data_IF_291098260792
#
_entry.id   IF_291098260792
#
_cell.length_a   1.000
_cell.length_b   1.000
_cell.length_c   1.000
_cell.angle_alpha   90.00
_cell.angle_beta   90.00
_cell.angle_gamma   90.00
#
_symmetry.space_group_name_H-M   'P 1'
#
loop_
_entity.id
_entity.type
_entity.pdbx_description
1 polymer ?
#
# COMPACT_ATOMS: atom_id res chain seq x y z
N UNK A 1 -9.03 -25.49 18.72
CA UNK A 1 -7.97 -25.71 17.44
C UNK A 1 -8.46 -25.57 16.26
N UNK A 2 -8.92 -24.61 15.52
CA UNK A 2 -9.00 -24.68 14.22
C UNK A 2 -7.99 -23.91 13.15
N UNK A 3 -8.06 -24.81 12.47
CA UNK A 3 -7.13 -25.26 11.45
C UNK A 3 -6.86 -24.15 10.88
N UNK A 4 -5.59 -23.26 10.51
CA UNK A 4 -5.38 -22.48 10.21
C UNK A 4 -5.45 -22.64 8.43
N UNK A 5 -6.74 -22.36 7.86
CA UNK A 5 -6.68 -22.12 6.38
C UNK A 5 -5.94 -20.89 5.99
N UNK A 6 -4.88 -20.66 5.60
CA UNK A 6 -3.91 -19.78 4.70
C UNK A 6 -4.79 -18.24 4.67
N UNK A 7 -5.30 -17.34 5.69
CA UNK A 7 -5.81 -16.27 5.97
C UNK A 7 -4.87 -14.95 5.18
N UNK A 8 -4.84 -15.13 4.05
CA UNK A 8 -4.63 -13.88 3.04
C UNK A 8 -5.13 -12.59 3.33
N UNK A 9 -4.81 -12.10 4.56
CA UNK A 9 -5.01 -10.76 5.06
C UNK A 9 -4.80 -9.26 3.92
N UNK A 10 -5.80 -9.26 3.67
CA UNK A 10 -5.92 -7.88 2.49
C UNK A 10 -5.97 -6.17 3.30
N UNK A 11 -5.01 -5.61 2.33
CA UNK A 11 -5.12 -4.79 2.89
C UNK A 11 -5.72 -3.62 2.13
N UNK A 12 -6.43 -2.64 2.51
CA UNK A 12 -7.03 -2.05 1.40
C UNK A 12 -6.92 -0.35 1.57
N UNK A 13 -6.99 0.79 0.97
CA UNK A 13 -6.34 1.68 1.54
C UNK A 13 -8.29 2.51 0.78
N UNK A 14 -9.01 2.88 1.65
CA UNK A 14 -10.54 4.00 1.04
C UNK A 14 -10.29 5.36 1.02
N UNK A 15 -10.00 5.75 -0.68
CA UNK A 15 -9.90 6.87 -1.34
C UNK A 15 -11.19 7.61 -2.13
N UNK A 16 -11.00 9.07 -1.57
CA UNK A 16 -12.26 9.73 -2.72
C UNK A 16 -12.32 11.08 -1.66
N UNK A 17 -13.27 11.95 -2.72
CA UNK A 17 -13.33 13.55 -2.90
C UNK A 17 -13.95 13.73 -1.42
N UNK A 18 -13.95 14.54 -0.69
CA UNK A 18 -15.03 15.02 0.33
C UNK A 18 -16.48 14.60 -0.01
N UNK A 19 -17.33 14.64 0.76
CA UNK A 19 -18.68 13.83 0.28
C UNK A 19 -18.91 12.78 -0.61
N UNK A 20 -18.01 11.97 -1.06
CA UNK A 20 -18.39 10.93 -2.29
C UNK A 20 -18.57 9.64 -1.24
N UNK A 21 -18.70 9.64 0.24
CA UNK A 21 -19.47 8.23 0.94
C UNK A 21 -18.54 7.05 1.19
N UNK A 22 -17.18 7.74 1.60
CA UNK A 22 -16.34 6.87 2.06
C UNK A 22 -16.91 6.78 3.19
N UNK A 23 -17.11 7.10 4.07
CA UNK A 23 -17.38 6.84 5.73
C UNK A 23 -18.75 5.69 5.47
N UNK A 24 -19.61 6.09 4.80
CA UNK A 24 -20.65 5.37 4.58
C UNK A 24 -20.60 4.06 3.96
N UNK A 25 -19.28 3.59 2.96
CA UNK A 25 -19.21 2.75 2.18
C UNK A 25 -18.50 1.81 3.38
N UNK A 26 -17.84 2.40 4.21
CA UNK A 26 -17.16 1.80 4.97
C UNK A 26 -17.98 0.90 6.45
N UNK A 27 -18.73 2.00 6.65
CA UNK A 27 -19.48 1.47 7.67
C UNK A 27 -20.96 0.07 7.35
N UNK A 28 -21.06 1.00 6.00
CA UNK A 28 -22.02 -0.49 5.81
C UNK A 28 -21.49 -1.72 5.08
N UNK A 29 -20.10 -1.68 4.52
CA UNK A 29 -19.59 -2.83 4.71
C UNK A 29 -19.10 -3.53 6.34
N UNK A 30 -18.57 -2.67 7.08
CA UNK A 30 -18.51 -3.24 8.59
C UNK A 30 -19.86 -3.71 9.03
N UNK A 31 -20.94 -2.85 8.68
CA UNK A 31 -22.18 -3.07 9.72
C UNK A 31 -22.56 -4.56 9.22
N UNK A 32 -22.86 -4.59 7.32
CA UNK A 32 -23.44 -5.65 7.03
C UNK A 32 -22.07 -7.16 6.71
N UNK A 33 -21.55 -6.92 6.69
CA UNK A 33 -20.34 -8.03 7.16
C UNK A 33 -20.61 -8.71 8.54
N UNK A 34 -21.36 -8.12 9.51
CA UNK A 34 -21.52 -8.64 10.66
C UNK A 34 -20.13 -8.62 11.47
N UNK A 35 -18.70 -7.14 11.54
CA UNK A 35 -17.76 -7.23 12.04
C UNK A 35 -18.24 -6.36 12.76
N UNK A 36 -19.13 -5.57 13.85
CA UNK A 36 -19.52 -5.39 15.00
C UNK A 36 -20.31 -6.25 15.50
N UNK A 37 -19.57 -6.26 17.07
CA UNK A 37 -20.61 -6.99 18.11
C UNK A 37 -21.66 -5.82 18.59
N UNK A 38 -22.85 -6.55 18.15
CA UNK A 38 -24.19 -5.75 18.32
C UNK A 38 -23.78 -4.85 19.88
N UNK A 39 -23.35 -4.80 20.80
CA UNK A 39 -23.15 -3.91 22.13
C UNK A 39 -22.94 -2.71 21.59
N UNK A 40 -21.78 -2.56 20.02
CA UNK A 40 -21.26 -1.21 19.79
C UNK A 40 -22.54 -0.27 18.60
N UNK A 41 -23.28 -1.55 17.93
CA UNK A 41 -24.32 -0.86 17.06
C UNK A 41 -25.40 -0.17 18.06
N UNK A 42 -25.37 -0.59 19.37
CA UNK A 42 -26.30 -0.02 20.04
C UNK A 42 -25.90 1.28 20.77
N UNK A 43 -24.87 1.51 20.87
CA UNK A 43 -24.70 2.80 21.56
C UNK A 43 -24.54 3.86 20.19
N UNK A 44 -23.97 3.20 19.07
CA UNK A 44 -24.43 4.40 18.00
C UNK A 44 -25.78 4.38 17.68
N UNK A 45 -26.67 3.55 17.39
CA UNK A 45 -28.19 3.65 17.42
C UNK A 45 -28.21 5.13 18.67
N UNK A 46 -28.31 5.14 19.68
CA UNK A 46 -27.78 6.34 20.38
C UNK A 46 -27.58 7.49 20.03
N UNK A 47 -26.47 7.34 19.74
CA UNK A 47 -25.78 8.81 19.11
C UNK A 47 -26.03 9.39 18.02
N UNK A 48 -26.85 8.75 16.97
CA UNK A 48 -27.54 9.07 15.77
C UNK A 48 -28.54 10.00 16.22
N UNK A 49 -29.38 9.32 16.97
CA UNK A 49 -30.66 9.85 17.40
C UNK A 49 -30.31 11.39 18.35
N UNK A 50 -29.23 11.75 19.16
CA UNK A 50 -28.63 12.90 19.29
C UNK A 50 -28.13 13.87 17.92
N UNK A 51 -27.87 12.93 17.32
CA UNK A 51 -26.92 14.50 16.04
C UNK A 51 -28.05 14.75 14.59
N UNK A 52 -28.99 14.13 14.69
CA UNK A 52 -29.93 14.06 13.53
C UNK A 52 -31.20 13.13 13.38
N UNK A 53 -32.42 13.88 12.72
CA UNK A 53 -33.77 13.30 11.93
C UNK A 53 -33.76 11.67 12.45
N UNK A 54 -33.11 11.02 12.89
CA UNK A 54 -33.38 9.66 13.23
C UNK A 54 -32.69 8.27 12.06
N UNK A 55 -32.48 8.70 11.22
CA UNK A 55 -31.81 8.15 10.05
C UNK A 55 -30.36 7.40 10.97
N UNK A 56 -30.11 6.29 10.42
CA UNK A 56 -29.19 5.51 11.43
C UNK A 56 -27.60 6.07 10.51
N UNK A 57 -26.84 6.82 10.82
CA UNK A 57 -25.70 7.47 10.88
C UNK A 57 -24.34 6.17 10.80
N UNK A 58 -24.38 5.55 9.76
CA UNK A 58 -23.03 4.43 9.78
C UNK A 58 -21.66 5.42 9.66
N UNK A 59 -21.42 6.48 9.20
CA UNK A 59 -20.44 7.57 9.44
C UNK A 59 -19.89 7.83 11.03
N UNK A 60 -20.52 7.20 11.74
CA UNK A 60 -20.52 7.57 13.00
C UNK A 60 -19.46 6.64 13.53
N UNK A 61 -19.61 4.95 12.86
CA UNK A 61 -18.51 4.52 12.91
C UNK A 61 -17.41 4.19 12.82
N UNK A 62 -17.02 4.99 11.89
CA UNK A 62 -15.66 5.61 10.98
C UNK A 62 -14.65 6.76 11.98
N UNK A 63 -15.55 7.86 12.24
CA UNK A 63 -14.72 8.93 12.90
C UNK A 63 -14.61 8.75 14.26
N UNK A 64 -12.71 8.82 14.79
CA UNK A 64 -12.31 8.33 15.32
C UNK A 64 -12.75 9.88 16.70
N UNK A 65 -12.02 10.94 16.12
CA UNK A 65 -11.53 12.22 16.87
C UNK A 65 -12.98 13.19 16.87
N UNK A 66 -12.45 13.72 18.03
CA UNK A 66 -13.73 15.20 18.30
C UNK A 66 -13.60 15.97 16.78
N UNK A 67 -12.51 16.35 16.71
CA UNK A 67 -12.63 16.99 15.26
C UNK A 67 -12.80 16.96 13.98
N UNK A 68 -12.57 15.42 13.68
CA UNK A 68 -13.51 14.97 12.33
C UNK A 68 -14.93 15.03 12.68
N UNK A 69 -15.81 14.58 13.95
CA UNK A 69 -16.88 14.45 14.33
C UNK A 69 -17.63 15.64 13.68
N UNK A 70 -16.84 17.27 14.28
CA UNK A 70 -17.51 18.51 14.12
C UNK A 70 -17.20 18.77 13.12
N UNK A 71 -16.46 18.48 12.33
CA UNK A 71 -16.25 19.07 10.87
C UNK A 71 -16.75 18.07 9.75
N UNK A 72 -17.18 17.06 9.83
CA UNK A 72 -17.41 16.20 9.49
C UNK A 72 -16.72 15.77 7.69
N UNK A 73 -15.38 15.61 8.42
CA UNK A 73 -14.31 14.63 7.01
C UNK A 73 -13.39 14.04 8.18
N UNK A 74 -12.93 13.01 7.19
CA UNK A 74 -11.82 11.98 8.08
C UNK A 74 -10.40 13.19 8.16
N UNK A 75 -9.71 12.92 9.25
CA UNK A 75 -8.27 14.09 9.27
C UNK A 75 -7.54 13.24 9.13
N UNK A 76 -7.63 12.16 9.62
CA UNK A 76 -6.18 10.94 10.54
C UNK A 76 -6.33 9.54 9.40
N UNK A 77 -5.41 8.73 9.55
CA UNK A 77 -5.84 7.10 8.87
C UNK A 77 -6.14 6.34 9.56
N UNK A 78 -7.57 6.13 9.76
CA UNK A 78 -8.11 5.15 10.53
C UNK A 78 -7.93 3.52 10.13
N UNK A 79 -7.37 2.97 10.64
CA UNK A 79 -7.26 1.35 10.29
C UNK A 79 -8.54 0.70 11.47
N UNK A 80 -9.35 0.19 10.30
CA UNK A 80 -10.35 -0.83 10.66
C UNK A 80 -10.19 -2.71 10.22
N UNK A 81 -10.58 -3.87 11.37
CA UNK A 81 -10.48 -4.95 11.26
C UNK A 81 -11.45 -5.37 10.87
N UNK A 82 -12.34 -6.03 9.91
CA UNK A 82 -12.88 -7.00 9.79
C UNK A 82 -12.70 -8.27 8.97
N UNK A 83 -13.49 -9.60 9.16
CA UNK A 83 -12.99 -10.74 8.37
C UNK A 83 -14.73 -11.15 7.88
N UNK A 84 -14.57 -12.12 7.01
CA UNK A 84 -15.61 -12.86 6.80
C UNK A 84 -15.32 -14.31 6.29
N UNK A 85 -16.02 -15.15 6.15
CA UNK A 85 -15.44 -16.61 6.47
C UNK A 85 -14.42 -17.11 5.83
N UNK A 86 -14.37 -16.28 4.70
CA UNK A 86 -13.03 -16.63 3.10
C UNK A 86 -12.18 -15.49 3.67
N UNK A 87 -11.88 -14.61 4.26
CA UNK A 87 -11.26 -13.71 4.00
C UNK A 87 -11.04 -12.91 5.48
N UNK A 88 -10.18 -12.28 5.75
CA UNK A 88 -9.70 -10.94 6.67
C UNK A 88 -9.22 -10.06 5.65
N UNK A 89 -9.54 -8.45 6.35
CA UNK A 89 -9.02 -7.13 5.80
C UNK A 89 -8.86 -6.62 7.26
N UNK A 90 -8.11 -5.37 6.71
CA UNK A 90 -7.29 -4.09 7.04
C UNK A 90 -8.12 -3.18 6.19
N UNK A 91 -8.42 -2.19 6.62
CA UNK A 91 -9.39 -1.07 5.73
C UNK A 91 -8.24 0.03 6.51
N UNK A 92 -7.60 0.45 5.71
CA UNK A 92 -7.38 1.75 5.89
C UNK A 92 -7.89 3.38 5.52
N UNK A 93 -8.71 3.83 6.51
CA UNK A 93 -9.79 5.40 5.91
C UNK A 93 -8.62 5.87 5.67
N UNK A 94 -8.64 6.70 4.45
CA UNK A 94 -7.79 8.15 3.95
C UNK A 94 -8.52 9.55 4.14
N UNK A 95 -7.90 10.09 4.61
CA UNK A 95 -9.14 11.21 4.43
C UNK A 95 -8.50 12.02 3.03
N UNK A 96 -9.59 12.67 2.62
CA UNK A 96 -10.40 12.98 1.62
C UNK A 96 -9.83 14.45 0.42
N UNK A 97 -9.02 14.91 1.72
CA UNK A 97 -9.32 16.63 1.39
C UNK A 97 -7.60 16.69 1.12
N UNK A 98 -7.31 17.58 -0.39
CA UNK A 98 -6.01 17.47 -0.29
C UNK A 98 -5.16 17.66 0.63
N UNK A 99 -4.81 18.74 1.55
CA UNK A 99 -4.04 18.74 2.75
C UNK A 99 -3.67 17.76 3.48
N UNK A 100 -4.46 16.34 3.20
CA UNK A 100 -4.29 15.22 3.84
C UNK A 100 -3.17 14.37 2.79
N UNK A 101 -3.19 14.85 1.44
CA UNK A 101 -2.03 13.87 0.76
C UNK A 101 -0.87 12.75 1.62
N UNK A 102 -0.41 13.28 2.35
CA UNK A 102 0.71 12.39 3.28
C UNK A 102 -0.17 10.91 4.09
N UNK A 103 -1.54 11.85 4.29
CA UNK A 103 -2.18 10.44 5.10
C UNK A 103 -2.40 9.25 4.18
N UNK A 104 -2.67 9.82 2.69
CA UNK A 104 -3.18 9.38 1.67
C UNK A 104 -2.47 8.46 1.46
N UNK A 105 -0.87 8.95 1.19
CA UNK A 105 0.07 8.18 1.20
C UNK A 105 0.41 7.15 1.70
N UNK A 106 0.62 7.59 3.07
CA UNK A 106 0.86 6.00 4.01
C UNK A 106 0.07 5.69 4.18
N UNK A 107 -1.54 5.28 3.92
CA UNK A 107 -1.98 4.57 3.72
C UNK A 107 -2.25 3.35 2.36
N UNK A 108 -2.11 4.22 1.88
CA UNK A 108 -2.44 3.55 -0.13
C UNK A 108 -1.00 2.68 -0.41
N UNK A 109 0.31 2.92 0.29
CA UNK A 109 1.67 2.43 0.50
C UNK A 109 1.93 1.46 0.30
N UNK A 110 1.13 0.83 1.50
CA UNK A 110 1.36 -0.37 2.15
C UNK A 110 -0.52 -0.88 2.22
N UNK A 111 -1.38 -0.71 0.75
CA UNK A 111 -2.09 -1.64 0.78
C UNK A 111 -1.93 -2.27 -0.62
N UNK A 112 -2.67 -3.37 -0.34
CA UNK A 112 -2.92 -3.94 -2.07
C UNK A 112 -4.21 -3.80 -2.97
N UNK A 113 -5.13 -3.00 -2.45
CA UNK A 113 -5.77 -2.61 -2.71
C UNK A 113 -6.78 -1.41 -2.40
N UNK A 114 -6.96 -0.57 -3.34
CA UNK A 114 -7.41 0.96 -3.29
C UNK A 114 -8.68 1.19 -4.02
N UNK A 115 -9.56 1.13 -3.14
CA UNK A 115 -11.22 1.69 -3.25
C UNK A 115 -11.35 2.90 -3.80
N UNK A 116 -11.58 3.27 -4.62
CA UNK A 116 -11.41 4.86 -5.36
C UNK A 116 -13.40 5.56 -5.15
N UNK A 117 -13.72 6.08 -4.24
CA UNK A 117 -15.10 6.41 -4.84
C UNK A 117 -15.05 7.81 -5.48
N UNK A 118 -16.29 7.82 -6.34
CA UNK A 118 -16.90 8.66 -7.31
C UNK A 118 -18.38 8.69 -7.13
N UNK A 119 -18.88 10.34 -6.62
CA UNK A 119 -20.28 10.57 -6.62
C UNK A 119 -20.51 10.89 -8.14
N UNK A 120 -21.52 9.94 -8.51
CA UNK A 120 -22.02 9.73 -10.03
C UNK A 120 -22.52 10.61 -10.02
N UNK A 121 -23.29 11.88 -9.70
CA UNK A 121 -23.58 13.10 -9.97
C UNK A 121 -22.62 14.00 -10.68
N UNK A 122 -21.46 14.18 -9.62
CA UNK A 122 -20.52 15.09 -10.14
C UNK A 122 -19.61 14.39 -11.13
N UNK A 123 -19.32 13.29 -11.35
CA UNK A 123 -18.27 12.30 -12.27
C UNK A 123 -17.22 12.59 -11.72
N UNK A 124 -15.85 12.67 -12.35
CA UNK A 124 -14.83 12.70 -11.81
C UNK A 124 -13.78 14.17 -11.73
N UNK A 125 -13.88 14.81 -10.51
CA UNK A 125 -13.65 15.71 -9.97
C UNK A 125 -11.63 15.55 -9.68
N UNK A 126 -11.07 17.07 -9.52
CA UNK A 126 -9.58 17.42 -9.73
C UNK A 126 -9.50 15.86 -8.40
N UNK A 127 -9.89 16.49 -7.45
CA UNK A 127 -9.51 15.21 -6.41
C UNK A 127 -9.99 14.02 -6.54
N UNK A 128 -10.77 13.78 -7.45
CA UNK A 128 -11.06 11.98 -7.38
C UNK A 128 -9.22 12.07 -8.53
N UNK A 129 -9.55 12.56 -9.57
CA UNK A 129 -7.79 12.87 -10.85
C UNK A 129 -6.90 12.33 -9.66
N UNK A 130 -6.34 13.63 -8.59
CA UNK A 130 -5.26 13.07 -7.92
C UNK A 130 -5.43 12.02 -6.97
N UNK A 131 -6.41 11.93 -6.27
CA UNK A 131 -6.89 10.03 -5.83
C UNK A 131 -6.39 9.15 -6.94
N UNK A 132 -6.41 9.07 -7.93
CA UNK A 132 -6.53 7.98 -8.91
C UNK A 132 -4.85 7.96 -9.39
N UNK A 133 -4.26 9.11 -9.57
CA UNK A 133 -3.09 9.23 -10.05
C UNK A 133 -1.93 8.60 -8.11
N UNK A 134 -2.27 9.21 -7.53
CA UNK A 134 -1.42 8.45 -6.02
C UNK A 134 -1.60 7.15 -5.80
N UNK A 135 -2.81 6.21 -6.60
CA UNK A 135 -2.58 4.97 -6.28
C UNK A 135 -2.11 4.65 -7.48
N UNK A 136 -1.88 5.15 -8.85
CA UNK A 136 -1.42 4.68 -9.79
C UNK A 136 0.24 4.60 -9.21
N UNK A 137 0.59 6.14 -8.86
CA UNK A 137 1.99 5.77 -8.68
C UNK A 137 2.65 5.02 -7.39
N UNK A 138 1.99 4.69 -6.46
CA UNK A 138 2.09 4.17 -5.42
C UNK A 138 2.05 2.09 -6.10
N UNK A 139 1.54 2.14 -6.85
CA UNK A 139 1.45 0.81 -7.80
C UNK A 139 0.59 -0.04 -7.03
N UNK A 140 -0.25 0.06 -6.44
CA UNK A 140 -1.89 -0.53 -6.23
C UNK A 140 -1.70 -1.05 -6.73
N UNK A 141 -2.09 -2.52 -6.61
CA UNK A 141 -2.16 -3.80 -7.27
C UNK A 141 -3.99 -3.62 -7.70
N UNK A 142 -4.70 -3.63 -7.20
CA UNK A 142 -5.72 -3.24 -8.00
C UNK A 142 -6.50 -2.31 -7.31
N UNK A 143 -6.96 -1.25 -8.56
CA UNK A 143 -8.47 -0.42 -8.45
C UNK A 143 -9.72 -0.63 -8.24
N UNK A 144 -10.07 -0.19 -7.17
CA UNK A 144 -11.99 -0.77 -7.04
C UNK A 144 -12.91 0.56 -6.91
N UNK A 145 -13.18 0.87 -8.43
CA UNK A 145 -13.47 2.38 -8.61
C UNK A 145 -15.28 2.17 -8.13
N UNK A 146 -15.46 2.88 -7.06
CA UNK A 146 -16.79 2.72 -6.69
C UNK A 146 -17.43 3.61 -7.23
N UNK A 147 -18.28 3.29 -8.16
CA UNK A 147 -19.08 4.71 -8.21
C UNK A 147 -20.38 4.59 -7.96
N UNK A 148 -20.70 5.61 -6.57
CA UNK A 148 -21.34 5.47 -5.20
C UNK A 148 -22.26 7.01 -5.83
N UNK A 149 -23.97 6.65 -4.98
CA UNK A 149 -25.17 7.35 -5.22
C UNK A 149 -25.80 7.27 -6.79
N UNK A 150 -25.94 5.96 -7.27
CA UNK A 150 -26.30 5.23 -8.16
C UNK A 150 -27.83 5.55 -8.05
N UNK A 151 -28.62 5.55 -7.00
CA UNK A 151 -30.22 5.84 -6.70
C UNK A 151 -30.16 7.40 -6.92
N UNK A 152 -29.50 8.39 -6.57
CA UNK A 152 -29.49 9.77 -7.06
C UNK A 152 -29.37 10.40 -8.56
N UNK A 153 -29.12 9.32 -9.50
CA UNK A 153 -29.15 9.38 -11.05
C UNK A 153 -29.72 8.15 -11.73
N UNK A 154 -30.81 7.82 -11.04
CA UNK A 154 -31.90 7.00 -11.37
C UNK A 154 -31.33 5.55 -12.02
N UNK A 155 -29.83 5.08 -11.38
CA UNK A 155 -29.26 4.23 -11.88
C UNK A 155 -28.75 3.69 -13.50
N UNK A 156 -28.53 4.77 -14.01
CA UNK A 156 -27.87 5.33 -15.69
C UNK A 156 -26.55 4.70 -15.64
N UNK A 157 -26.78 3.93 -16.48
CA UNK A 157 -25.65 3.22 -17.19
C UNK A 157 -24.66 4.02 -18.02
N UNK A 158 -25.20 4.26 -18.70
CA UNK A 158 -24.00 5.92 -19.57
C UNK A 158 -23.81 6.78 -18.36
N UNK A 159 -24.15 7.35 -17.99
CA UNK A 159 -23.66 8.00 -16.27
C UNK A 159 -22.38 6.87 -16.11
N UNK A 160 -22.14 5.80 -15.50
CA UNK A 160 -21.40 4.71 -15.61
C UNK A 160 -20.60 4.76 -15.99
N UNK A 161 -20.62 4.41 -17.22
CA UNK A 161 -19.77 4.41 -17.83
C UNK A 161 -18.41 5.48 -18.48
N UNK A 162 -19.44 6.41 -18.36
CA UNK A 162 -18.67 8.04 -18.72
C UNK A 162 -17.71 8.24 -17.30
N UNK A 163 -17.94 7.92 -16.44
CA UNK A 163 -17.02 8.38 -15.17
C UNK A 163 -15.97 7.03 -15.38
N UNK A 164 -16.26 5.37 -15.91
CA UNK A 164 -15.29 4.99 -15.92
C UNK A 164 -14.26 5.30 -16.42
N UNK A 165 -14.90 5.55 -18.47
CA UNK A 165 -14.04 5.82 -19.38
C UNK A 165 -12.91 7.30 -18.70
N UNK A 166 -13.53 7.95 -17.84
CA UNK A 166 -12.19 8.92 -17.40
C UNK A 166 -11.39 8.83 -16.77
N UNK A 167 -11.74 7.78 -15.63
CA UNK A 167 -10.84 7.24 -14.87
C UNK A 167 -9.79 6.31 -15.47
N UNK A 168 -10.62 5.48 -16.97
CA UNK A 168 -9.13 5.18 -17.76
C UNK A 168 -8.28 5.80 -18.26
N UNK A 169 -8.77 7.50 -18.58
CA UNK A 169 -8.31 8.22 -19.68
C UNK A 169 -7.15 8.86 -18.44
N UNK A 170 -7.37 8.85 -17.44
CA UNK A 170 -6.46 9.15 -16.19
C UNK A 170 -5.41 8.40 -15.66
N UNK A 171 -5.60 7.24 -16.01
CA UNK A 171 -4.33 5.82 -15.58
C UNK A 171 -3.73 5.90 -16.84
N UNK A 172 -4.36 6.30 -18.10
CA UNK A 172 -3.72 6.31 -19.39
C UNK A 172 -2.86 6.96 -19.52
N UNK A 173 -3.14 8.26 -18.86
CA UNK A 173 -2.33 9.54 -19.01
C UNK A 173 -0.74 8.79 -17.90
N UNK A 174 -1.06 8.44 -16.85
CA UNK A 174 0.53 8.31 -16.64
C UNK A 174 0.69 6.84 -16.79
N UNK A 175 0.56 6.22 -17.20
CA UNK A 175 1.38 4.93 -18.31
C UNK A 175 0.87 4.10 -17.37
N UNK A 176 0.01 4.13 -16.41
CA UNK A 176 -0.39 3.23 -15.52
C UNK A 176 -1.25 1.70 -15.61
N UNK A 177 -0.48 0.39 -15.35
CA UNK A 177 -0.97 -0.65 -15.50
C UNK A 177 -1.85 -1.33 -14.79
N UNK A 178 -2.31 -0.53 -13.52
CA UNK A 178 -3.30 -1.05 -12.47
C UNK A 178 -4.50 -1.70 -13.11
N UNK A 179 -5.06 -2.97 -12.11
CA UNK A 179 -6.16 -3.46 -12.97
C UNK A 179 -7.76 -2.55 -12.01
N UNK A 180 -8.13 -1.88 -12.74
CA UNK A 180 -9.24 -1.45 -12.20
C UNK A 180 -10.60 -2.43 -12.28
N UNK A 181 -11.32 -2.05 -11.56
CA UNK A 181 -12.68 -2.88 -11.34
C UNK A 181 -13.86 -1.80 -10.63
N UNK A 182 -14.24 -1.72 -12.08
CA UNK A 182 -15.59 -0.82 -11.76
C UNK A 182 -16.74 -1.44 -11.22
N UNK A 183 -17.19 -0.62 -9.88
CA UNK A 183 -18.46 -1.01 -9.78
C UNK A 183 -19.81 -0.25 -9.37
N UNK A 184 -21.07 -0.04 -9.64
CA UNK A 184 -21.52 1.02 -9.80
C UNK A 184 -22.35 0.82 -8.29
N UNK A 185 -22.51 1.57 -6.72
CA UNK A 185 -23.06 1.50 -5.58
C UNK A 185 -23.62 2.36 -4.94
N UNK A 186 -24.52 2.12 -4.18
CA UNK A 186 -25.29 3.03 -3.52
C UNK A 186 -24.97 2.54 -1.78
N UNK A 187 -24.00 3.74 -1.95
CA UNK A 187 -23.54 3.02 0.00
C UNK A 187 -24.66 3.22 0.95
N UNK A 188 -25.20 4.22 1.25
CA UNK A 188 -26.58 4.53 1.83
C UNK A 188 -27.74 2.96 1.54
N UNK A 189 -28.17 2.70 0.61
CA UNK A 189 -29.18 1.88 0.46
C UNK A 189 -28.95 0.65 0.20
N UNK A 190 -27.23 0.65 0.07
CA UNK A 190 -26.38 -1.52 0.18
C UNK A 190 -26.29 -1.46 -1.11
N UNK A 191 -27.20 -1.16 -2.28
CA UNK A 191 -26.70 -1.77 -3.48
C UNK A 191 -25.45 -1.93 -3.59
N UNK A 192 -24.99 -2.96 -4.18
CA UNK A 192 -23.67 -3.78 -4.68
C UNK A 192 -22.66 -3.86 -3.69
N UNK A 193 -22.92 -3.34 -2.55
CA UNK A 193 -21.89 -3.08 -1.01
C UNK A 193 -21.97 -4.49 -0.77
N UNK A 194 -22.57 -5.08 -0.13
CA UNK A 194 -22.21 -6.56 0.49
C UNK A 194 -22.94 -7.36 -0.42
N UNK A 195 -24.10 -7.56 -1.28
CA UNK A 195 -25.27 -8.04 -1.87
C UNK A 195 -25.43 -6.93 -3.18
N UNK A 196 -25.87 -8.40 -3.94
CA UNK A 196 -25.80 -7.63 -5.74
C UNK A 196 -27.32 -7.15 -5.77
N UNK A 197 -27.44 -5.99 -6.08
CA UNK A 197 -28.51 -5.23 -6.24
C UNK A 197 -29.39 -5.57 -7.58
N UNK A 198 -30.68 -5.59 -7.31
CA UNK A 198 -31.73 -5.56 -8.04
C UNK A 198 -31.79 -4.36 -9.05
N UNK A 199 -31.25 -3.45 -8.88
CA UNK A 199 -31.97 -2.16 -9.28
C UNK A 199 -31.28 -1.82 -10.45
N UNK A 200 -30.27 -2.16 -10.56
CA UNK A 200 -29.73 -1.76 -11.98
C UNK A 200 -29.12 -3.50 -12.84
N UNK A 201 -30.39 -3.73 -13.10
CA UNK A 201 -30.54 -4.95 -14.39
C UNK A 201 -29.25 -4.97 -15.66
N UNK A 202 -28.64 -3.95 -15.45
CA UNK A 202 -27.58 -4.09 -16.89
C UNK A 202 -26.10 -4.44 -16.14
N UNK A 203 -25.86 -4.26 -14.70
CA UNK A 203 -25.13 -4.41 -13.82
C UNK A 203 -24.73 -5.96 -13.79
N UNK A 204 -23.93 -7.06 -14.70
CA UNK A 204 -24.11 -8.67 -14.15
C UNK A 204 -22.47 -8.57 -13.30
N UNK A 205 -22.08 -7.55 -13.14
CA UNK A 205 -20.78 -7.79 -12.12
C UNK A 205 -20.88 -8.05 -10.35
N UNK A 206 -20.09 -8.53 -9.84
CA UNK A 206 -19.88 -8.67 -8.38
C UNK A 206 -19.83 -7.63 -7.44
N UNK A 207 -20.48 -7.77 -6.65
CA UNK A 207 -20.75 -6.50 -5.36
C UNK A 207 -19.18 -6.40 -5.09
N UNK A 208 -19.13 -4.94 -3.97
CA UNK A 208 -17.41 -4.47 -3.55
C UNK A 208 -17.30 -5.67 -2.30
N UNK A 209 -18.16 -6.15 -1.76
CA UNK A 209 -17.28 -7.27 -0.63
C UNK A 209 -16.65 -9.21 -1.57
N UNK A 210 -18.00 -9.19 -2.60
CA UNK A 210 -17.39 -9.88 -3.31
C UNK A 210 -16.39 -10.28 -3.84
N UNK A 211 -16.34 -9.39 -4.93
CA UNK A 211 -14.72 -8.61 -5.53
C UNK A 211 -13.95 -8.77 -4.49
N UNK A 212 -13.64 -8.09 -3.46
CA UNK A 212 -12.86 -8.27 -2.14
C UNK A 212 -12.16 -9.71 -1.87
N UNK A 213 -13.50 -10.61 -1.31
CA UNK A 213 -12.95 -12.12 -1.14
C UNK A 213 -12.58 -12.73 -2.24
N UNK A 214 -12.25 -12.27 -3.39
CA UNK A 214 -12.00 -13.29 -4.87
C UNK A 214 -10.94 -12.33 -5.30
N UNK A 215 -10.37 -11.24 -5.15
CA UNK A 215 -9.48 -10.63 -6.43
C UNK A 215 -7.76 -11.32 -5.30
N UNK A 216 -6.80 -11.65 -6.06
CA UNK A 216 -5.44 -12.29 -5.95
C UNK A 216 -4.96 -10.94 -5.65
N UNK A 217 -4.38 -10.98 -4.36
CA UNK A 217 -3.68 -9.96 -3.78
C UNK A 217 -1.89 -10.61 -3.79
N UNK A 218 -1.65 -11.84 -4.14
CA UNK A 218 -0.66 -12.13 -4.06
C UNK A 218 -0.06 -11.55 -4.97
N UNK A 219 1.55 -11.78 -4.28
CA UNK A 219 2.83 -10.85 -5.05
C UNK A 219 2.91 -11.57 -6.18
N UNK A 220 2.95 -10.66 -7.62
CA UNK A 220 3.24 -11.56 -8.84
C UNK A 220 4.31 -12.14 -9.07
N UNK A 221 3.82 -13.34 -9.29
CA UNK A 221 5.21 -15.11 -9.83
C UNK A 221 6.58 -13.64 -10.28
N UNK A 222 7.53 -14.58 -10.36
CA UNK A 222 8.82 -14.07 -10.81
C UNK A 222 9.67 -12.94 -10.04
N UNK A 223 9.54 -13.19 -8.86
CA UNK A 223 10.36 -12.34 -8.07
C UNK A 223 10.95 -13.71 -6.73
N UNK A 224 12.59 -13.29 -7.14
CA UNK A 224 13.30 -13.97 -6.73
C UNK A 224 13.68 -14.20 -5.20
N UNK A 225 13.96 -15.01 -4.40
CA UNK A 225 13.88 -15.19 -2.72
C UNK A 225 14.51 -14.10 -2.75
N UNK A 226 13.98 -13.17 -1.72
CA UNK A 226 14.86 -12.10 -0.94
C UNK A 226 14.63 -11.78 0.56
N UNK A 227 15.64 -12.24 1.27
CA UNK A 227 16.14 -12.25 2.88
C UNK A 227 17.07 -11.07 3.28
N UNK A 228 15.97 -9.92 3.07
CA UNK A 228 17.01 -8.72 4.09
C UNK A 228 17.53 -9.51 5.46
N UNK A 229 18.70 -9.50 5.97
CA UNK A 229 19.05 -10.20 7.20
C UNK A 229 18.83 -8.68 8.13
N UNK A 230 18.08 -9.24 9.26
CA UNK A 230 17.70 -8.01 10.79
C UNK A 230 18.72 -8.01 11.00
N UNK A 231 18.87 -9.60 11.61
CA UNK A 231 19.66 -10.33 12.80
C UNK A 231 20.50 -11.30 12.62
N UNK A 232 21.93 -11.35 13.04
CA UNK A 232 23.10 -12.36 13.21
C UNK A 232 22.39 -13.33 14.29
N UNK A 233 21.94 -14.41 14.34
CA UNK A 233 21.99 -15.77 15.40
C UNK A 233 23.29 -16.53 15.79
N UNK A 234 23.85 -16.26 16.78
CA UNK A 234 25.22 -16.89 16.96
C UNK A 234 24.95 -17.37 18.74
N UNK A 235 25.59 -18.84 19.29
CA UNK A 235 25.18 -19.03 20.36
C UNK A 235 26.87 -19.07 20.41
N UNK A 236 27.14 -18.13 22.30
CA UNK A 236 28.15 -17.78 22.39
C UNK A 236 29.00 -19.46 23.34
N UNK A 237 30.17 -19.62 22.92
CA UNK A 237 30.83 -21.40 23.90
C UNK A 237 30.82 -22.12 22.86
N UNK A 238 31.59 -22.15 21.74
CA UNK A 238 32.35 -22.81 21.84
C UNK A 238 31.48 -24.07 20.09
N UNK A 239 29.84 -23.54 19.74
CA UNK A 239 29.47 -24.33 18.72
C UNK A 239 29.64 -23.15 17.20
N UNK A 240 29.90 -23.73 16.24
CA UNK A 240 29.56 -23.25 14.78
C UNK A 240 28.40 -22.81 14.28
N UNK A 241 27.15 -22.99 15.06
CA UNK A 241 26.07 -22.85 14.87
C UNK A 241 25.96 -20.93 14.58
N UNK A 242 25.36 -20.87 13.67
CA UNK A 242 25.29 -19.27 12.80
C UNK A 242 24.30 -19.50 11.92
N UNK A 243 22.70 -18.74 12.09
CA UNK A 243 21.85 -18.61 11.56
C UNK A 243 21.74 -16.67 11.41
N UNK A 244 20.87 -16.09 10.11
CA UNK A 244 20.45 -15.05 9.91
C UNK A 244 18.98 -15.15 9.73
N UNK A 245 18.64 -14.25 10.59
CA UNK A 245 16.89 -13.89 10.54
C UNK A 245 16.50 -12.73 9.69
N UNK A 246 15.46 -12.69 9.57
CA UNK A 246 14.84 -11.84 8.60
C UNK A 246 13.43 -12.28 8.21
N UNK A 247 12.51 -10.92 7.64
CA UNK A 247 11.54 -11.65 7.29
C UNK A 247 11.68 -11.95 5.70
N UNK A 248 11.46 -13.29 5.02
CA UNK A 248 11.41 -13.38 3.44
C UNK A 248 10.37 -12.00 3.34
N UNK A 249 10.77 -11.64 2.06
CA UNK A 249 10.16 -10.43 1.32
C UNK A 249 9.36 -11.00 0.23
N UNK A 250 10.39 -11.56 -1.00
CA UNK A 250 10.19 -12.10 -1.91
C UNK A 250 10.87 -13.63 -2.54
N UNK A 251 10.28 -14.26 -3.21
CA UNK A 251 10.16 -15.80 -3.74
C UNK A 251 9.87 -16.61 -2.58
N UNK A 252 9.95 -18.01 -3.02
CA UNK A 252 10.02 -19.16 -2.29
C UNK A 252 11.71 -19.20 -1.85
N UNK A 253 11.97 -19.59 -0.62
CA UNK A 253 13.27 -19.99 -0.56
C UNK A 253 13.44 -21.31 0.28
N UNK A 254 14.40 -22.37 -0.38
CA UNK A 254 14.27 -23.73 0.25
C UNK A 254 15.76 -24.51 1.04
N UNK A 255 15.80 -25.28 1.58
CA UNK A 255 16.52 -26.13 1.86
C UNK A 255 17.75 -26.70 0.28
N UNK A 256 19.02 -26.30 0.42
CA UNK A 256 19.28 -26.79 -1.01
C UNK A 256 19.71 -25.56 -1.80
N UNK A 257 18.95 -24.39 -1.91
CA UNK A 257 18.81 -23.45 -2.71
C UNK A 257 20.02 -23.04 -2.58
N UNK A 258 20.90 -22.89 -3.93
CA UNK A 258 21.52 -21.86 -4.31
C UNK A 258 21.65 -19.60 -3.69
N UNK A 259 22.36 -19.41 -2.91
CA UNK A 259 21.87 -18.14 -2.97
C UNK A 259 23.05 -16.99 -2.92
N UNK A 260 22.73 -15.92 -3.07
CA UNK A 260 24.33 -14.75 -3.19
C UNK A 260 23.90 -14.32 -2.28
N UNK A 261 25.28 -13.60 -1.09
CA UNK A 261 24.88 -12.16 -0.26
C UNK A 261 25.29 -11.33 -0.75
N UNK A 262 24.40 -10.21 -0.94
CA UNK A 262 24.51 -8.82 -1.52
C UNK A 262 24.56 -7.92 -0.17
N UNK A 263 25.33 -6.84 -0.57
CA UNK A 263 26.06 -6.44 -1.56
C UNK A 263 28.05 -6.96 -1.80
N UNK A 264 27.57 -8.03 -0.99
CA UNK A 264 29.02 -8.53 -0.95
C UNK A 264 29.48 -9.55 -2.25
N UNK A 265 28.67 -10.14 -2.71
CA UNK A 265 28.52 -11.01 -4.33
C UNK A 265 29.17 -12.53 -3.67
N UNK A 266 28.75 -12.71 -2.29
CA UNK A 266 29.52 -14.15 -1.73
C UNK A 266 28.54 -15.37 -2.04
N UNK A 267 28.31 -16.00 -2.57
CA UNK A 267 27.77 -17.55 -3.04
C UNK A 267 27.88 -18.62 -2.28
N UNK A 268 26.56 -18.91 -1.67
CA UNK A 268 26.24 -20.01 -1.00
C UNK A 268 25.37 -20.96 -1.27
N UNK A 269 25.27 -21.83 0.07
CA UNK A 269 23.26 -22.78 -0.30
C UNK A 269 23.00 -22.79 1.26
N UNK A 270 21.90 -22.46 0.89
CA UNK A 270 20.89 -22.82 2.11
C UNK A 270 21.04 -24.23 2.79
N UNK A 271 21.65 -24.36 4.40
CA UNK A 271 21.79 -25.65 5.02
C UNK A 271 20.70 -26.28 5.16
N UNK A 272 20.13 -24.83 6.11
CA UNK A 272 19.03 -25.37 7.30
C UNK A 272 17.93 -24.23 7.11
N UNK A 273 16.27 -24.10 7.15
CA UNK A 273 15.56 -22.70 7.74
C UNK A 273 14.70 -23.29 8.87
N UNK A 274 14.34 -22.42 9.63
CA UNK A 274 13.80 -22.58 10.74
C UNK A 274 12.49 -21.00 10.76
N UNK A 275 11.58 -21.58 10.58
CA UNK A 275 10.25 -20.91 10.20
C UNK A 275 9.44 -20.83 12.00
N UNK A 276 9.21 -19.65 12.25
CA UNK A 276 8.63 -18.94 13.37
C UNK A 276 9.13 -20.15 14.76
N UNK A 277 10.77 -20.45 15.00
CA UNK A 277 11.30 -21.64 15.48
C UNK A 277 11.36 -22.78 15.28
N UNK A 278 10.79 -23.37 13.76
CA UNK A 278 10.43 -24.92 13.99
C UNK A 278 11.24 -24.86 12.76
N UNK A 279 11.85 -26.34 12.26
CA UNK A 279 12.44 -26.52 11.00
C UNK A 279 11.35 -26.67 10.00
N UNK A 280 11.92 -26.60 8.68
CA UNK A 280 11.11 -26.04 7.82
C UNK A 280 11.81 -26.89 6.73
N UNK A 281 11.33 -27.45 5.40
CA UNK A 281 12.29 -27.59 3.89
C UNK A 281 12.00 -26.19 3.18
N UNK A 282 10.92 -25.55 3.26
CA UNK A 282 10.72 -23.90 2.52
C UNK A 282 9.77 -23.05 3.66
N UNK A 283 10.46 -21.85 2.84
CA UNK A 283 9.88 -20.91 3.48
C UNK A 283 9.42 -20.03 1.80
N UNK A 284 7.68 -19.10 2.47
CA UNK A 284 7.37 -18.59 1.98
C UNK A 284 7.15 -16.61 2.17
N UNK A 285 6.63 -15.50 1.39
CA UNK A 285 7.04 -14.51 1.46
C UNK A 285 6.41 -14.62 2.96
N UNK A 286 6.32 -13.02 3.51
CA UNK A 286 5.93 -13.30 4.65
C UNK A 286 6.63 -13.81 6.12
N UNK A 287 7.01 -15.10 6.20
CA UNK A 287 7.49 -15.64 6.75
C UNK A 287 8.53 -14.94 7.97
N UNK A 288 8.85 -15.20 9.31
CA UNK A 288 9.86 -14.91 10.03
C UNK A 288 10.30 -15.89 9.71
N UNK A 289 11.77 -16.21 9.40
CA UNK A 289 12.60 -17.33 9.26
C UNK A 289 13.78 -16.64 9.43
N UNK A 290 14.97 -17.69 9.82
CA UNK A 290 16.34 -18.01 10.47
C UNK A 290 16.42 -19.17 9.05
N UNK A 291 18.05 -18.70 8.69
CA UNK A 291 18.69 -19.70 7.48
C UNK A 291 19.75 -19.48 8.22
N UNK A 292 20.41 -21.12 7.93
CA UNK A 292 21.54 -21.09 7.84
C UNK A 292 22.61 -21.43 6.33
N UNK A 293 23.67 -21.12 6.48
CA UNK A 293 24.24 -21.30 5.21
C UNK A 293 25.44 -22.39 5.28
N UNK A 294 25.41 -23.20 4.23
CA UNK A 294 26.75 -24.44 4.07
C UNK A 294 28.39 -23.47 4.38
N UNK A 295 28.36 -22.47 3.86
CA UNK A 295 29.30 -21.65 3.78
C UNK A 295 29.21 -20.39 5.54
N UNK A 296 30.74 -20.65 6.62
CA UNK A 296 30.75 -19.33 7.07
C UNK A 296 30.81 -18.49 6.95
N UNK A 297 30.11 -17.43 6.40
CA UNK A 297 30.29 -15.93 6.09
C UNK A 297 29.70 -15.17 6.96
N UNK A 298 30.97 -14.03 6.69
CA UNK A 298 30.16 -12.72 7.53
C UNK A 298 29.17 -12.08 6.60
N UNK A 299 27.81 -12.62 7.75
CA UNK A 299 26.55 -12.01 7.20
C UNK A 299 26.04 -10.84 8.31
N UNK A 300 25.44 -9.87 8.07
CA UNK A 300 25.10 -9.07 9.24
C UNK A 300 23.84 -8.42 9.02
N UNK A 301 23.00 -7.42 9.52
CA UNK A 301 22.29 -6.62 9.37
C UNK A 301 22.12 -5.37 7.89
N UNK A 302 21.51 -5.19 7.60
CA UNK A 302 21.37 -4.41 5.94
C UNK A 302 22.37 -5.65 4.85
N UNK A 303 22.99 -6.69 5.04
CA UNK A 303 23.32 -7.29 4.16
C UNK A 303 21.91 -8.21 3.43
N UNK A 304 21.41 -8.37 2.38
CA UNK A 304 20.79 -9.37 1.95
C UNK A 304 20.91 -10.52 1.12
N UNK A 305 20.13 -11.77 1.40
CA UNK A 305 20.42 -13.33 1.12
C UNK A 305 19.60 -13.14 -0.26
N UNK A 306 19.72 -13.44 -1.26
CA UNK A 306 19.10 -13.60 -2.52
C UNK A 306 19.29 -14.70 -3.21
N UNK A 307 18.26 -15.22 -3.44
CA UNK A 307 17.98 -16.49 -4.73
C UNK A 307 19.47 -16.47 -5.89
N UNK A 308 20.27 -17.31 -6.27
CA UNK A 308 20.82 -17.01 -7.51
C UNK A 308 19.92 -17.45 -8.38
N UNK A 309 19.84 -16.34 -9.38
CA UNK A 309 18.65 -16.53 -10.78
C UNK A 309 18.99 -15.46 -11.46
N UNK A 310 18.01 -15.57 -12.65
CA UNK A 310 18.18 -14.57 -13.69
C UNK A 310 17.45 -12.71 -13.01
N UNK A 311 16.70 -13.01 -12.32
CA UNK A 311 15.96 -11.98 -11.58
C UNK A 311 16.69 -11.05 -10.11
N UNK A 312 17.95 -10.78 -10.57
CA UNK A 312 18.58 -10.67 -9.24
C UNK A 312 18.45 -9.02 -8.89
N UNK A 313 17.96 -8.64 -7.60
CA UNK A 313 18.15 -6.96 -7.18
C UNK A 313 19.56 -6.85 -7.85
N UNK A 314 19.65 -4.88 -8.25
CA UNK A 314 20.57 -4.67 -8.37
C UNK A 314 21.68 -4.04 -7.50
N UNK A 315 22.82 -3.92 -7.09
CA UNK A 315 23.74 -3.29 -6.16
C UNK A 315 23.92 -1.55 -6.70
N UNK A 316 23.50 -0.80 -6.34
CA UNK A 316 23.52 0.86 -6.96
C UNK A 316 24.23 1.76 -5.68
N UNK A 317 24.66 2.54 -5.92
CA UNK A 317 24.87 3.79 -5.51
C UNK A 317 23.80 4.84 -5.47
N UNK A 318 23.37 5.00 -6.88
CA UNK A 318 22.45 5.85 -7.80
C UNK A 318 21.09 5.34 -8.34
N UNK A 319 20.27 6.21 -7.72
CA UNK A 319 19.12 5.77 -7.70
C UNK A 319 18.02 7.43 -8.20
N UNK A 320 17.25 6.80 -9.38
CA UNK A 320 16.21 7.65 -9.63
C UNK A 320 14.81 6.93 -9.01
N UNK A 321 14.44 8.21 -8.09
CA UNK A 321 12.98 7.94 -7.63
C UNK A 321 11.79 8.62 -7.76
N UNK A 322 10.89 8.15 -7.98
CA UNK A 322 9.46 9.10 -7.90
C UNK A 322 9.28 9.13 -6.22
N UNK A 323 9.00 10.50 -5.36
CA UNK A 323 9.78 10.79 -3.97
C UNK A 323 8.13 11.69 -4.37
N UNK A 324 7.13 10.71 -3.16
CA UNK A 324 6.12 12.09 -2.37
C UNK A 324 6.50 12.75 -1.43
N UNK A 325 6.68 14.10 -1.22
CA UNK A 325 7.40 14.84 -0.27
C UNK A 325 6.26 15.29 1.11
N UNK A 326 7.27 14.65 2.08
CA UNK A 326 6.20 14.72 3.26
C UNK A 326 6.66 16.06 4.49
N UNK A 327 7.87 16.39 4.23
CA UNK A 327 8.16 17.08 5.14
C UNK A 327 7.61 18.81 5.05
N UNK A 328 7.86 19.26 6.11
CA UNK A 328 7.21 20.81 6.27
C UNK A 328 8.10 21.43 6.03
N UNK A 329 10.08 21.24 5.82
CA UNK A 329 10.61 22.18 5.25
C UNK A 329 11.22 21.33 3.48
N UNK A 330 11.19 22.73 2.51
CA UNK A 330 11.38 22.46 1.32
C UNK A 330 12.53 21.72 0.96
N UNK A 331 12.49 20.62 0.20
CA UNK A 331 13.71 19.56 -0.29
C UNK A 331 14.24 20.89 -1.63
N UNK A 332 15.59 20.41 -1.65
CA UNK A 332 16.30 20.93 -2.58
C UNK A 332 17.15 20.37 -3.74
N UNK A 333 18.46 20.49 -4.39
CA UNK A 333 19.19 19.66 -5.15
C UNK A 333 20.39 20.38 -3.89
N UNK A 334 21.12 19.18 -3.72
CA UNK A 334 21.89 19.31 -2.61
C UNK A 334 21.83 19.07 -1.29
N UNK A 335 20.47 18.67 -0.85
CA UNK A 335 19.97 17.96 0.85
C UNK A 335 20.66 16.73 0.52
N UNK A 336 20.82 16.66 1.99
CA UNK A 336 21.09 15.06 2.70
C UNK A 336 20.07 14.29 3.36
N UNK A 337 19.68 13.09 3.17
CA UNK A 337 18.86 12.44 3.47
C UNK A 337 19.53 11.54 4.46
N UNK A 338 18.37 10.70 4.59
CA UNK A 338 19.02 9.25 5.48
C UNK A 338 18.09 8.52 4.45
N UNK A 339 17.74 7.34 3.88
CA UNK A 339 17.30 6.67 2.89
C UNK A 339 17.50 5.29 4.12
N UNK A 340 16.29 5.00 4.51
CA UNK A 340 15.78 3.39 4.92
C UNK A 340 15.29 2.45 3.77
N UNK A 341 16.15 1.61 3.40
CA UNK A 341 15.57 0.86 2.47
C UNK A 341 15.77 -0.33 3.27
N UNK A 342 14.90 -1.71 3.23
CA UNK A 342 14.78 -2.63 3.55
C UNK A 342 15.56 -2.95 5.19
N UNK A 343 16.09 -3.63 5.65
CA UNK A 343 17.27 -3.44 6.90
C UNK A 343 18.59 -2.54 6.94
N UNK A 344 18.68 -2.07 6.00
CA UNK A 344 19.69 -0.93 6.01
C UNK A 344 19.13 0.15 5.77
N UNK A 345 20.07 1.21 6.71
CA UNK A 345 20.09 2.59 6.38
C UNK A 345 21.27 3.20 5.69
N UNK A 346 21.14 4.31 4.75
CA UNK A 346 22.48 4.73 3.91
C UNK A 346 22.23 6.36 3.89
N UNK A 347 23.11 6.80 4.02
CA UNK A 347 22.80 8.62 3.78
C UNK A 347 23.21 9.09 2.41
N UNK A 348 22.10 9.71 2.05
CA UNK A 348 22.23 10.07 0.41
C UNK A 348 22.32 11.59 0.29
N UNK A 349 22.32 12.21 -1.26
CA UNK A 349 22.27 13.34 -1.24
C UNK A 349 21.02 13.09 -2.84
N UNK A 350 20.48 14.46 -2.44
CA UNK A 350 19.51 14.71 -3.48
C UNK A 350 20.47 15.71 -4.61
N UNK A 351 20.79 14.72 -6.20
CA UNK A 351 21.25 15.63 -7.25
C UNK A 351 20.65 16.27 -8.24
N UNK A 352 19.77 15.62 -8.59
CA UNK A 352 18.24 16.49 -9.25
C UNK A 352 17.10 16.15 -8.69
N UNK A 353 16.41 17.43 -9.41
CA UNK A 353 14.59 17.35 -9.26
C UNK A 353 14.62 17.33 -10.58
N UNK A 354 14.28 16.35 -11.29
CA UNK A 354 13.82 16.25 -12.51
C UNK A 354 12.37 16.80 -13.45
N UNK A 355 11.50 16.58 -12.66
CA UNK A 355 10.07 17.49 -12.50
C UNK A 355 8.82 17.26 -11.09
N UNK A 356 7.83 18.07 -11.21
CA UNK A 356 7.24 17.63 -9.90
C UNK A 356 5.76 17.37 -10.93
N UNK A 357 5.40 16.35 -10.96
CA UNK A 357 3.93 16.08 -11.33
C UNK A 357 2.87 16.88 -10.83
N UNK A 358 2.08 17.90 -12.03
CA UNK A 358 0.86 18.86 -11.71
C UNK A 358 0.28 17.87 -11.52
N UNK A 359 -1.12 17.69 -10.06
CA UNK A 359 -2.01 16.98 -10.29
C UNK A 359 -2.77 17.42 -10.80
N UNK A 360 -3.26 18.80 -11.64
CA UNK A 360 -4.51 18.82 -12.10
C UNK A 360 -4.47 18.86 -13.75
N UNK A 361 -2.90 18.75 -13.94
CA UNK A 361 -2.74 18.81 -15.51
C UNK A 361 -2.56 17.28 -15.80
N UNK A 362 -1.67 16.05 -14.66
CA UNK A 362 -1.05 15.55 -14.57
C UNK A 362 0.10 15.38 -15.58
N UNK A 363 0.60 16.53 -15.78
CA UNK A 363 2.16 16.50 -16.46
C UNK A 363 3.15 16.69 -15.84
N UNK A 364 4.44 17.00 -16.34
CA UNK A 364 5.50 16.87 -15.45
C UNK A 364 6.25 18.32 -15.93
N UNK A 365 6.45 19.71 -14.45
CA UNK A 365 6.77 20.51 -14.48
C UNK A 365 8.08 20.74 -14.05
N UNK A 366 8.89 21.75 -14.40
CA UNK A 366 10.39 21.77 -13.73
C UNK A 366 10.31 22.37 -12.42
N UNK A 367 11.12 21.98 -11.64
CA UNK A 367 10.86 22.55 -10.36
C UNK A 367 12.36 22.54 -9.38
N UNK A 368 12.71 23.02 -8.94
CA UNK A 368 13.99 23.79 -8.48
C UNK A 368 13.80 23.50 -6.88
N UNK A 369 12.67 23.44 -6.26
CA UNK A 369 12.62 22.83 -4.89
C UNK A 369 10.71 22.10 -5.02
N UNK A 370 11.03 21.19 -4.02
CA UNK A 370 9.93 20.59 -3.33
C UNK A 370 9.54 20.92 -2.43
N UNK A 371 7.61 21.23 -1.94
CA UNK A 371 7.15 21.74 -1.02
C UNK A 371 6.48 20.71 -0.43
N UNK A 372 5.58 20.91 1.04
CA UNK A 372 4.51 19.72 1.31
C UNK A 372 3.85 18.96 0.42
N UNK A 373 3.51 17.88 0.13
CA UNK A 373 2.42 16.75 -0.55
C UNK A 373 3.32 17.08 -2.32
N UNK A 374 3.91 17.81 -2.71
CA UNK A 374 4.49 17.74 -3.73
C UNK A 374 4.99 16.47 -4.58
N UNK A 375 4.56 15.74 -5.51
CA UNK A 375 5.30 14.29 -5.84
C UNK A 375 6.34 14.63 -6.95
N UNK A 376 7.51 14.13 -7.15
CA UNK A 376 8.74 14.61 -8.05
C UNK A 376 8.86 13.16 -8.54
N UNK A 377 10.02 13.50 -9.73
CA UNK A 377 11.03 12.65 -9.90
C UNK A 377 11.86 13.27 -9.36
N UNK A 378 13.36 12.46 -8.54
CA UNK A 378 14.20 12.79 -7.95
C UNK A 378 15.53 11.83 -8.28
N UNK A 379 16.72 12.65 -8.09
CA UNK A 379 17.96 11.80 -8.25
C UNK A 379 18.65 11.81 -6.97
N UNK A 380 19.22 10.29 -6.48
CA UNK A 380 19.94 10.97 -5.16
C UNK A 380 20.91 9.61 -5.77
N UNK A 381 21.88 10.22 -4.95
CA UNK A 381 23.36 9.58 -4.66
C UNK A 381 23.78 9.38 -3.44
N UNK A 382 23.97 8.01 -3.06
CA UNK A 382 24.40 6.89 -1.87
C UNK A 382 25.41 6.93 -1.66
N UNK A 383 26.11 7.59 -0.38
CA UNK A 383 26.84 7.21 0.44
C UNK A 383 27.46 5.42 0.40
N UNK A 384 26.85 4.56 0.37
CA UNK A 384 27.08 3.11 -0.23
C UNK A 384 26.12 2.87 -0.60
N UNK A 385 26.32 1.55 -1.25
CA UNK A 385 25.79 1.14 -2.03
C UNK A 385 24.57 -0.17 -1.19
N UNK A 386 23.15 0.21 -2.06
CA UNK A 386 21.68 -0.70 -1.80
C UNK A 386 21.37 -1.56 -2.80
N UNK A 387 21.03 -2.56 -2.53
CA UNK A 387 19.95 -3.86 -3.11
C UNK A 387 19.29 -3.52 -3.18
N UNK A 388 18.69 -3.05 -4.66
CA UNK A 388 17.55 -2.68 -4.80
C UNK A 388 16.94 -3.31 -5.98
N UNK A 389 15.52 -3.03 -6.03
CA UNK A 389 14.77 -3.71 -7.86
C UNK A 389 13.82 -2.04 -7.88
N UNK A 390 13.48 -2.21 -9.28
CA UNK A 390 12.38 -1.27 -9.77
C UNK A 390 11.59 -1.58 -9.07
N UNK A 391 10.52 -0.44 -8.40
CA UNK A 391 9.18 -0.51 -7.54
C UNK A 391 8.19 -1.37 -8.78
N UNK A 392 8.02 -1.27 -9.71
CA UNK A 392 7.01 -1.36 -10.63
C UNK A 392 6.99 -3.23 -10.67
N UNK A 393 8.36 -3.51 -10.62
CA UNK A 393 8.36 -5.14 -10.55
C UNK A 393 8.59 -5.65 -8.96
N UNK A 394 9.10 -5.01 -8.04
CA UNK A 394 9.45 -5.41 -6.96
C UNK A 394 8.73 -4.29 -5.57
N UNK A 395 7.50 -4.35 -5.51
CA UNK A 395 7.21 -3.27 -4.40
C UNK A 395 8.25 -3.04 -3.18
N UNK A 396 8.31 -4.32 -2.59
CA UNK A 396 9.31 -4.23 -1.14
C UNK A 396 10.67 -3.83 -1.67
N UNK A 397 11.47 -4.51 -2.52
CA UNK A 397 12.37 -3.81 -2.82
C UNK A 397 13.05 -2.56 -3.45
N UNK A 398 11.96 -1.98 -4.12
CA UNK A 398 11.81 -0.68 -4.91
C UNK A 398 10.91 0.13 -3.49
N UNK A 399 10.80 0.12 -2.60
CA UNK A 399 10.08 0.90 -1.69
C UNK A 399 11.64 1.36 -0.82
N UNK A 400 11.10 2.89 -0.72
CA UNK A 400 12.68 3.29 0.06
C UNK A 400 11.52 4.44 1.35
N UNK A 401 12.31 5.28 2.30
CA UNK A 401 11.67 5.65 2.90
C UNK A 401 12.97 6.66 3.24
N UNK A 402 12.59 8.12 2.95
CA UNK A 402 13.24 9.65 3.40
C UNK A 402 13.40 10.31 4.66
N UNK A 403 14.16 10.21 5.72
CA UNK A 403 14.55 10.22 6.70
C UNK A 403 15.26 11.96 7.06
N UNK A 404 14.66 12.85 7.71
CA UNK A 404 15.58 14.19 7.77
C UNK A 404 16.58 13.90 8.84
N UNK A 405 18.03 14.12 8.50
CA UNK A 405 19.14 13.84 9.62
C UNK A 405 19.11 14.50 10.48
N UNK A 406 18.25 15.17 10.82
CA UNK A 406 18.75 16.63 12.06
C UNK A 406 17.28 15.80 12.94
N UNK A 407 16.20 15.70 12.49
CA UNK A 407 15.05 15.71 13.48
C UNK A 407 14.74 13.94 13.54
N UNK A 408 15.17 13.14 12.52
CA UNK A 408 14.61 12.06 12.28
C UNK A 408 13.38 11.67 12.14
N UNK A 409 12.35 12.57 11.49
CA UNK A 409 11.31 12.84 11.03
C UNK A 409 11.28 11.96 9.32
N UNK A 410 10.24 11.27 9.64
CA UNK A 410 10.03 10.51 7.93
C UNK A 410 9.48 11.83 6.80
N UNK A 411 10.31 12.41 5.96
CA UNK A 411 9.96 13.63 5.09
C UNK A 411 9.56 13.22 3.62
N UNK A 412 9.91 11.78 3.29
CA UNK A 412 9.77 11.56 2.13
C UNK A 412 9.59 9.62 1.69
N UNK A 413 8.33 9.34 0.94
CA UNK A 413 8.29 7.91 0.42
C UNK A 413 8.50 8.46 -1.14
N UNK A 414 9.72 6.90 -1.11
CA UNK A 414 10.32 6.90 -2.44
C UNK A 414 9.95 5.68 -3.01
N UNK A 415 9.84 5.29 -4.55
CA UNK A 415 9.84 4.67 -5.43
C UNK A 415 10.47 4.56 -6.06
N UNK A 416 11.45 3.50 -6.35
CA UNK A 416 12.49 3.38 -7.24
C UNK A 416 12.17 3.34 -8.58
N UNK A 417 12.29 3.83 -9.74
CA UNK A 417 12.54 4.22 -11.26
C UNK A 417 13.35 3.81 -11.60
N UNK A 418 14.52 4.07 -11.98
CA UNK A 418 15.92 3.42 -12.15
C UNK A 418 16.61 3.22 -11.13
N UNK A 419 17.71 2.58 -11.49
CA UNK A 419 19.01 1.81 -11.25
C UNK A 419 19.92 2.38 -11.81
N UNK A 420 20.88 2.71 -11.67
CA UNK A 420 22.24 3.38 -12.24
C UNK A 420 23.58 2.82 -11.89
#
# INVERSE_FOLDING_TARGET
MVATLNNTQVRIATIGSVDDGKSTLIGRLLHDSKGIFEDQLSALSRASKKYGDGSFNLALLTDGLRAEREQGITIDVAYRYFATPKRSFVLADTPGHAQFTRNMVTGASVSDIAIVLVDARHGVVEQTRRHVSIAALLNVSHLVLAVNKMDLVEWDEQRFDDIVTDVAGVLGTLGSRIAVHPIPVSAVNGDNVVDRSTNMEWYEGPSVLDLLETLDVTPAAGVDAILPVQWTNRVYGGSDYRAYAGQLQGGVLRVGDAVTVQPKGITSTVSSITVAGDFADVAVPGDAIAVELADQIDVGRGDIIVATGDSQPQVTTDIVADVCWLGETDLRVGDRLVLRHLSREVAGAVTAIEGRLDLETLQNSPAETLVLNDIARIRLSLTSPIVADLYVTNRTAGSVVAIDPVSNATVGALMIRGLQ
#
